data_IF_151523236840
#
_entry.id   IF_151523236840
#
_cell.length_a   1.000
_cell.length_b   1.000
_cell.length_c   1.000
_cell.angle_alpha   90.00
_cell.angle_beta   90.00
_cell.angle_gamma   90.00
#
_symmetry.space_group_name_H-M   'P 1'
#
loop_
_entity.id
_entity.type
_entity.pdbx_description
1 polymer ?
#
# COMPACT_ATOMS: atom_id res chain seq x y z
N UNK A 1 -51.98 34.78 12.82
CA UNK A 1 -53.55 34.97 13.78
C UNK A 1 -53.76 33.98 14.54
N UNK A 2 -53.90 34.78 15.93
CA UNK A 2 -54.42 33.42 17.02
C UNK A 2 -53.36 32.23 17.31
N UNK A 3 -52.56 31.77 18.41
CA UNK A 3 -52.73 31.75 19.40
C UNK A 3 -53.46 31.50 20.02
N UNK A 4 -53.33 29.89 20.51
CA UNK A 4 -53.53 29.14 22.10
C UNK A 4 -52.64 28.30 22.88
N UNK A 5 -52.09 28.51 23.73
CA UNK A 5 -52.09 28.35 24.94
C UNK A 5 -52.90 27.66 25.71
N UNK A 6 -51.88 26.91 27.04
CA UNK A 6 -52.53 26.28 28.36
C UNK A 6 -52.93 24.55 28.10
N UNK A 7 -52.78 23.79 28.99
CA UNK A 7 -52.69 24.03 30.25
C UNK A 7 -51.81 22.87 31.28
N UNK A 8 -50.98 23.20 31.81
CA UNK A 8 -50.84 22.44 33.47
C UNK A 8 -51.37 21.28 33.93
N UNK A 9 -51.74 19.94 34.27
CA UNK A 9 -51.80 19.01 35.20
C UNK A 9 -50.37 18.61 36.20
N UNK A 10 -50.53 19.19 37.08
CA UNK A 10 -49.76 18.58 38.69
C UNK A 10 -50.76 17.25 38.99
N UNK A 11 -50.46 16.35 39.46
CA UNK A 11 -51.22 15.58 40.52
C UNK A 11 -49.71 14.96 41.28
N UNK A 12 -49.81 15.10 42.66
CA UNK A 12 -48.98 14.59 43.74
C UNK A 12 -49.86 13.47 44.09
N UNK A 13 -48.98 12.48 44.60
CA UNK A 13 -49.20 11.29 45.47
C UNK A 13 -48.05 9.64 45.58
N UNK A 14 -47.83 10.05 47.40
CA UNK A 14 -47.55 8.85 47.98
C UNK A 14 -46.16 8.01 47.27
N UNK A 15 -45.14 8.00 48.64
CA UNK A 15 -44.46 6.96 48.51
C UNK A 15 -45.23 5.59 49.37
N UNK A 16 -44.16 4.36 48.71
CA UNK A 16 -44.81 3.40 49.77
C UNK A 16 -43.33 3.04 49.63
N UNK A 17 -42.41 3.00 50.79
CA UNK A 17 -41.40 2.37 50.74
C UNK A 17 -41.64 0.37 51.18
N UNK A 18 -40.82 -0.40 49.87
CA UNK A 18 -40.45 -1.70 50.79
C UNK A 18 -39.57 -2.24 49.89
N UNK A 19 -38.65 -2.35 51.19
CA UNK A 19 -37.55 -2.91 51.20
C UNK A 19 -37.40 -4.19 51.11
N UNK A 20 -36.74 -4.96 49.83
CA UNK A 20 -36.37 -6.20 50.15
C UNK A 20 -34.91 -6.76 49.90
N UNK A 21 -34.54 -6.92 50.39
CA UNK A 21 -32.90 -7.66 50.18
C UNK A 21 -33.10 -8.72 49.56
N UNK A 22 -32.58 -8.99 47.95
CA UNK A 22 -31.58 -9.77 47.39
C UNK A 22 -30.47 -9.87 46.61
N UNK A 23 -29.75 -10.28 47.80
CA UNK A 23 -28.30 -11.05 47.61
C UNK A 23 -28.39 -11.38 45.92
N UNK A 24 -27.96 -11.37 45.05
CA UNK A 24 -27.66 -11.47 44.04
C UNK A 24 -26.17 -11.49 43.57
N UNK A 25 -25.64 -12.73 43.42
CA UNK A 25 -24.28 -12.91 42.97
C UNK A 25 -24.48 -12.72 41.66
N UNK A 26 -23.34 -11.47 41.07
CA UNK A 26 -23.21 -11.03 39.95
C UNK A 26 -22.24 -11.73 39.41
N UNK A 27 -22.05 -12.88 39.09
CA UNK A 27 -20.97 -13.50 38.52
C UNK A 27 -20.62 -12.62 37.22
N UNK A 28 -19.75 -11.50 37.18
CA UNK A 28 -18.86 -10.78 36.29
C UNK A 28 -18.22 -11.39 34.81
N UNK A 29 -19.26 -11.65 33.77
CA UNK A 29 -18.76 -11.72 32.67
C UNK A 29 -17.55 -10.63 32.29
N UNK A 30 -16.35 -11.11 32.46
CA UNK A 30 -15.33 -10.11 32.34
C UNK A 30 -15.35 -10.29 30.63
N UNK A 31 -15.61 -9.55 29.82
CA UNK A 31 -15.44 -9.69 28.47
C UNK A 31 -14.06 -9.34 28.22
N UNK A 32 -13.40 -10.71 28.07
CA UNK A 32 -11.87 -10.47 27.98
C UNK A 32 -11.82 -9.27 26.40
N UNK A 33 -11.01 -8.40 26.14
CA UNK A 33 -10.82 -7.77 25.02
C UNK A 33 -9.45 -8.23 24.65
N UNK A 34 -9.45 -9.01 23.58
CA UNK A 34 -8.43 -9.68 23.09
C UNK A 34 -7.33 -8.76 22.77
N UNK A 35 -5.71 -9.14 23.37
CA UNK A 35 -4.70 -8.32 23.38
C UNK A 35 -4.47 -8.25 21.98
N UNK A 36 -5.38 -8.14 20.45
CA UNK A 36 -4.71 -8.01 19.39
C UNK A 36 -5.15 -6.02 19.42
N UNK A 37 -5.75 -5.67 20.15
CA UNK A 37 -6.44 -4.25 19.56
C UNK A 37 -5.48 -3.14 20.47
N UNK A 38 -4.81 -3.37 20.94
CA UNK A 38 -3.97 -2.26 21.86
C UNK A 38 -2.60 -1.73 20.63
N UNK A 39 -3.00 -1.58 19.15
CA UNK A 39 -2.29 -0.67 18.45
C UNK A 39 -1.72 0.54 19.84
N UNK A 40 -0.57 0.23 19.99
CA UNK A 40 0.04 1.39 20.74
C UNK A 40 -0.10 2.96 20.06
N UNK A 41 -0.80 3.61 21.19
CA UNK A 41 -1.29 4.97 20.64
C UNK A 41 -0.12 6.15 20.86
N UNK A 42 0.78 5.34 20.36
CA UNK A 42 2.53 6.45 20.94
C UNK A 42 3.46 6.11 19.86
N UNK A 43 2.60 5.97 18.21
CA UNK A 43 3.12 5.80 17.40
C UNK A 43 3.99 7.55 17.13
N UNK A 44 5.85 6.95 16.73
CA UNK A 44 6.62 8.32 17.15
C UNK A 44 5.80 9.63 16.01
N UNK A 45 5.46 10.71 16.37
CA UNK A 45 5.18 11.43 15.26
C UNK A 45 6.31 11.93 14.19
N UNK A 46 5.94 11.27 12.93
CA UNK A 46 6.83 12.24 12.31
C UNK A 46 6.58 13.79 12.14
N UNK A 47 8.00 14.31 11.71
CA UNK A 47 8.44 15.76 11.85
C UNK A 47 8.34 16.03 9.91
N UNK A 48 7.21 15.75 9.13
CA UNK A 48 7.56 16.32 7.67
C UNK A 48 8.28 17.36 7.35
N UNK A 49 9.67 18.03 6.54
CA UNK A 49 9.78 18.71 6.53
C UNK A 49 8.54 19.88 5.74
N UNK A 50 8.94 20.96 5.43
CA UNK A 50 7.97 21.48 4.86
C UNK A 50 8.97 22.09 3.53
N UNK A 51 8.63 21.65 2.27
CA UNK A 51 9.16 22.16 0.90
C UNK A 51 8.90 23.66 0.68
N UNK A 52 8.18 24.40 0.99
CA UNK A 52 7.59 25.82 1.31
C UNK A 52 8.65 26.25 1.78
N UNK A 53 9.26 26.15 2.85
CA UNK A 53 10.29 26.99 3.72
C UNK A 53 12.16 27.04 3.16
N UNK A 54 11.81 25.95 2.28
CA UNK A 54 12.84 25.88 1.31
C UNK A 54 13.58 26.91 0.33
N UNK A 55 15.05 27.49 0.85
CA UNK A 55 15.02 28.58 0.07
C UNK A 55 15.01 28.68 -1.54
N UNK A 56 15.09 29.58 -2.80
CA UNK A 56 14.83 29.83 -3.92
C UNK A 56 16.36 29.29 -4.29
N UNK A 57 17.39 28.34 -3.95
CA UNK A 57 18.38 28.22 -4.70
C UNK A 57 18.29 27.26 -5.11
N UNK A 58 19.64 26.61 -5.63
CA UNK A 58 19.68 25.23 -6.76
C UNK A 58 18.97 24.20 -5.90
N UNK A 59 19.61 23.85 -4.90
CA UNK A 59 18.59 22.71 -3.53
C UNK A 59 17.32 22.64 -3.53
N UNK A 60 16.49 23.73 -3.44
CA UNK A 60 15.68 24.40 -3.26
C UNK A 60 14.62 23.85 -4.26
N UNK A 61 15.14 24.72 -5.68
CA UNK A 61 14.71 24.50 -6.87
C UNK A 61 14.45 22.92 -7.08
N UNK A 62 15.28 22.26 -6.55
CA UNK A 62 15.45 20.94 -7.57
C UNK A 62 14.82 19.63 -6.43
N UNK A 63 14.46 20.50 -5.03
CA UNK A 63 13.73 19.12 -3.91
C UNK A 63 12.12 19.74 -4.59
N UNK A 64 11.56 20.92 -5.22
CA UNK A 64 10.60 20.59 -5.78
C UNK A 64 10.44 20.51 -6.57
N UNK A 65 11.18 20.47 -7.58
CA UNK A 65 10.74 19.81 -8.91
C UNK A 65 10.71 18.21 -8.44
N UNK A 66 11.57 17.52 -7.84
CA UNK A 66 11.19 16.45 -7.46
C UNK A 66 9.94 16.11 -6.89
N UNK A 67 9.38 17.38 -5.96
CA UNK A 67 8.16 16.97 -5.64
C UNK A 67 7.04 16.90 -6.13
N UNK A 68 7.32 17.47 -7.53
CA UNK A 68 6.70 17.99 -8.72
C UNK A 68 6.28 16.96 -9.16
N UNK A 69 7.52 16.10 -9.89
CA UNK A 69 7.77 14.84 -10.46
C UNK A 69 6.62 14.00 -9.47
N UNK A 70 6.75 13.57 -8.29
CA UNK A 70 5.81 13.14 -7.36
C UNK A 70 4.24 12.97 -7.76
N UNK A 71 4.25 14.37 -7.44
CA UNK A 71 2.89 14.56 -7.47
C UNK A 71 1.87 14.77 -8.90
N UNK A 72 2.48 15.07 -9.87
CA UNK A 72 2.59 15.45 -11.44
C UNK A 72 3.03 14.23 -12.32
N UNK A 73 3.56 13.08 -11.80
CA UNK A 73 4.27 12.55 -13.10
C UNK A 73 3.68 12.86 -14.34
N UNK A 74 2.97 12.25 -14.61
CA UNK A 74 1.73 12.49 -16.13
C UNK A 74 2.08 13.83 -17.01
N UNK A 75 2.64 14.75 -16.46
CA UNK A 75 2.54 16.15 -16.73
C UNK A 75 4.15 16.16 -16.85
N UNK A 76 5.28 15.86 -16.40
CA UNK A 76 6.52 15.90 -16.97
C UNK A 76 7.40 15.11 -17.33
N UNK A 77 6.82 13.79 -17.56
CA UNK A 77 7.42 12.96 -18.12
C UNK A 77 6.18 11.54 -18.27
N UNK A 78 4.95 11.90 -18.44
CA UNK A 78 4.33 11.14 -18.84
C UNK A 78 4.15 10.98 -20.52
N UNK A 79 3.23 9.94 -20.48
CA UNK A 79 2.93 9.59 -22.31
C UNK A 79 1.99 10.33 -23.34
N UNK A 80 1.98 11.46 -22.68
CA UNK A 80 0.99 12.78 -23.28
C UNK A 80 2.01 13.95 -23.36
N UNK A 81 3.09 14.17 -22.69
CA UNK A 81 4.07 15.09 -22.46
C UNK A 81 4.71 15.57 -24.06
N UNK A 82 4.30 16.85 -24.71
CA UNK A 82 4.63 17.22 -25.75
C UNK A 82 6.18 16.86 -26.14
N UNK A 83 6.99 17.02 -25.18
CA UNK A 83 8.65 16.61 -25.56
C UNK A 83 8.76 15.15 -25.53
N UNK A 84 8.91 14.16 -26.75
CA UNK A 84 9.11 12.55 -26.67
C UNK A 84 10.09 12.20 -25.79
N UNK A 85 11.07 12.51 -26.06
CA UNK A 85 12.34 12.29 -25.36
C UNK A 85 12.21 12.44 -23.68
N UNK A 86 10.95 13.21 -23.41
CA UNK A 86 10.34 13.00 -21.98
C UNK A 86 9.50 12.03 -21.45
N UNK A 87 9.23 11.82 -22.27
CA UNK A 87 7.86 10.12 -22.38
C UNK A 87 8.72 8.86 -21.47
N UNK A 88 9.03 9.54 -19.84
CA UNK A 88 9.47 8.06 -19.33
C UNK A 88 8.45 7.49 -19.07
N UNK A 89 7.60 7.48 -18.20
CA UNK A 89 6.44 7.17 -17.74
C UNK A 89 5.24 6.55 -19.26
N UNK A 90 4.50 4.83 -18.84
CA UNK A 90 3.99 4.35 -19.87
C UNK A 90 2.33 4.25 -19.25
N UNK A 91 2.58 5.59 -18.31
CA UNK A 91 0.65 5.54 -18.18
C UNK A 91 1.22 7.04 -17.42
N UNK A 92 -0.79 7.38 -17.40
CA UNK A 92 -0.81 8.61 -17.38
C UNK A 92 -1.07 8.97 -15.31
N UNK A 93 -0.63 7.75 -14.75
CA UNK A 93 -0.68 8.08 -12.86
C UNK A 93 0.31 9.32 -12.83
N UNK A 94 0.11 9.33 -11.39
CA UNK A 94 1.75 9.86 -10.54
C UNK A 94 2.40 9.20 -9.45
N UNK A 95 2.81 8.95 -9.12
CA UNK A 95 3.40 8.63 -7.95
C UNK A 95 2.80 8.65 -6.53
N UNK A 96 2.24 9.90 -6.55
CA UNK A 96 1.12 10.08 -5.65
C UNK A 96 -0.10 9.33 -5.32
N UNK A 97 -0.09 8.74 -6.15
CA UNK A 97 -1.72 8.26 -6.68
C UNK A 97 -1.92 6.53 -5.35
N UNK A 98 -0.26 6.47 -5.39
CA UNK A 98 0.19 4.90 -4.71
C UNK A 98 0.99 5.54 -3.08
N UNK A 99 1.68 6.22 -3.57
CA UNK A 99 2.49 7.11 -2.47
C UNK A 99 1.85 8.61 -2.25
N UNK A 100 0.76 8.17 -1.18
CA UNK A 100 -0.33 9.29 -0.75
C UNK A 100 -0.02 10.46 -0.19
N UNK A 101 -0.47 11.45 -0.38
CA UNK A 101 0.11 12.71 0.40
C UNK A 101 1.76 12.95 -0.14
N UNK A 102 2.04 13.17 -0.98
CA UNK A 102 3.46 13.13 -1.96
C UNK A 102 4.37 12.24 -0.74
N UNK A 103 3.95 11.49 -0.35
CA UNK A 103 4.74 10.27 -0.17
C UNK A 103 4.89 10.52 1.79
N UNK A 104 4.12 11.61 2.13
CA UNK A 104 3.96 11.45 3.79
C UNK A 104 3.42 10.84 4.33
N UNK A 105 2.11 10.14 4.07
CA UNK A 105 1.08 9.32 4.42
C UNK A 105 1.65 8.30 5.36
N UNK A 106 1.44 8.09 6.71
CA UNK A 106 1.78 6.52 7.30
C UNK A 106 0.94 5.47 6.87
N UNK A 107 1.06 4.26 6.33
CA UNK A 107 0.67 3.14 5.48
C UNK A 107 0.24 3.58 4.27
N UNK A 108 0.58 4.55 3.81
CA UNK A 108 -0.07 5.16 2.44
C UNK A 108 1.41 4.82 1.41
N UNK A 109 1.89 4.25 1.67
CA UNK A 109 3.90 3.92 1.24
C UNK A 109 4.36 4.52 1.21
N UNK A 110 4.35 5.66 2.30
CA UNK A 110 5.41 6.70 2.38
C UNK A 110 6.99 6.88 1.88
N UNK A 111 7.21 8.36 0.82
CA UNK A 111 9.01 8.17 0.67
C UNK A 111 9.34 8.65 1.77
N UNK A 112 8.40 9.33 3.24
CA UNK A 112 9.48 9.94 4.50
C UNK A 112 10.41 8.98 5.04
N UNK A 113 11.76 9.17 4.92
CA UNK A 113 12.42 8.10 6.11
C UNK A 113 13.38 7.16 4.97
N UNK A 114 12.96 6.87 3.94
CA UNK A 114 13.29 5.83 2.78
C UNK A 114 14.66 6.04 2.32
N UNK A 115 15.09 7.31 2.31
CA UNK A 115 16.64 7.48 1.72
C UNK A 115 17.24 6.57 2.28
N UNK A 116 17.72 6.37 3.91
CA UNK A 116 18.32 5.97 4.98
C UNK A 116 18.42 4.49 4.46
N UNK A 117 17.02 3.73 4.24
CA UNK A 117 17.27 2.12 3.74
C UNK A 117 17.99 1.95 2.39
N UNK A 118 18.89 2.67 2.07
CA UNK A 118 19.50 2.30 0.79
C UNK A 118 20.76 2.59 0.92
N UNK A 119 22.29 1.79 -0.02
CA UNK A 119 21.37 0.84 -0.22
C UNK A 119 20.97 -0.44 0.43
N UNK A 120 20.19 -1.47 -0.57
CA UNK A 120 19.13 -2.60 0.22
C UNK A 120 19.21 -4.09 -0.67
N UNK A 121 19.64 -4.98 -0.27
CA UNK A 121 19.35 -6.49 -0.74
C UNK A 121 18.11 -6.54 -1.45
N UNK A 122 17.98 -6.64 -2.29
CA UNK A 122 16.32 -6.93 -3.07
C UNK A 122 16.09 -8.24 -3.93
N UNK A 123 15.64 -8.95 -3.08
CA UNK A 123 15.46 -10.93 -3.57
C UNK A 123 14.52 -11.05 -4.97
N UNK A 124 14.10 -9.74 -5.57
CA UNK A 124 14.17 -9.36 -7.38
C UNK A 124 14.89 -9.52 -7.99
N UNK A 125 15.76 -9.17 -7.79
CA UNK A 125 17.39 -8.94 -8.47
C UNK A 125 18.44 -10.04 -7.89
N UNK A 126 18.41 -10.39 -6.79
CA UNK A 126 19.12 -11.29 -5.67
C UNK A 126 20.60 -10.52 -5.77
N UNK A 127 20.31 -8.95 -5.93
CA UNK A 127 21.46 -8.11 -5.63
C UNK A 127 21.12 -7.24 -5.04
N UNK A 128 22.22 -6.36 -3.83
CA UNK A 128 22.33 -4.89 -3.49
C UNK A 128 21.61 -3.82 -4.54
N UNK A 129 20.85 -3.17 -4.31
CA UNK A 129 20.40 -1.82 -5.18
C UNK A 129 20.56 -0.40 -4.29
N UNK A 130 20.76 0.23 -5.34
CA UNK A 130 20.68 1.50 -4.78
C UNK A 130 19.15 2.01 -5.00
N UNK A 131 18.98 3.83 -4.72
CA UNK A 131 17.71 4.07 -4.50
C UNK A 131 17.06 4.40 -5.98
N UNK A 132 18.34 4.87 -6.83
CA UNK A 132 17.59 5.44 -8.38
C UNK A 132 17.34 3.91 -8.93
N UNK A 133 18.41 2.40 -8.64
CA UNK A 133 17.62 1.60 -9.51
C UNK A 133 16.33 1.10 -8.78
N UNK A 134 15.83 1.26 -7.51
CA UNK A 134 14.47 1.08 -6.72
C UNK A 134 13.45 1.98 -7.83
N UNK A 135 13.92 3.50 -8.09
CA UNK A 135 13.10 4.52 -8.86
C UNK A 135 12.78 3.59 -9.67
N UNK A 136 13.87 3.33 -10.51
CA UNK A 136 13.62 2.64 -12.04
C UNK A 136 13.15 1.86 -12.28
N UNK A 137 12.49 0.77 -10.96
CA UNK A 137 11.94 -0.48 -10.81
C UNK A 137 10.95 -0.18 -10.66
N UNK A 138 10.12 1.18 -10.13
CA UNK A 138 9.00 1.89 -10.14
C UNK A 138 8.51 2.26 -11.96
N UNK A 139 9.16 2.51 -12.50
CA UNK A 139 9.07 3.32 -13.40
C UNK A 139 8.60 2.23 -14.69
N UNK A 140 9.35 1.09 -14.82
CA UNK A 140 9.16 0.08 -15.69
C UNK A 140 8.23 -0.88 -14.78
N UNK A 141 7.27 -0.86 -13.68
CA UNK A 141 6.41 -1.49 -13.56
C UNK A 141 5.26 -0.72 -13.08
N UNK A 142 5.17 0.03 -11.77
CA UNK A 142 4.15 0.86 -11.18
C UNK A 142 3.60 2.57 -12.81
N UNK A 143 4.67 2.90 -13.32
CA UNK A 143 4.50 3.37 -14.05
C UNK A 143 4.65 3.34 -15.64
N UNK A 144 4.45 1.60 -15.65
CA UNK A 144 4.68 1.18 -16.84
C UNK A 144 5.51 1.47 -18.41
N UNK A 145 6.69 1.97 -17.74
CA UNK A 145 7.10 2.78 -18.60
C UNK A 145 8.85 2.34 -19.19
N UNK A 146 9.81 3.24 -19.33
CA UNK A 146 11.05 3.04 -19.22
C UNK A 146 12.15 3.18 -18.07
N UNK A 147 12.90 3.12 -18.24
CA UNK A 147 14.13 4.05 -16.72
C UNK A 147 14.52 4.89 -16.98
N UNK A 148 14.58 5.84 -15.98
CA UNK A 148 15.23 7.38 -16.15
C UNK A 148 16.39 7.40 -16.24
N UNK A 149 17.31 8.10 -17.40
CA UNK A 149 18.36 8.11 -17.38
C UNK A 149 19.14 8.01 -16.17
N UNK A 150 20.50 7.84 -15.92
CA UNK A 150 21.16 7.89 -14.73
C UNK A 150 21.69 9.28 -14.93
N UNK A 151 21.55 10.33 -13.80
CA UNK A 151 22.17 11.92 -14.07
C UNK A 151 21.48 12.61 -14.78
N UNK A 152 20.13 12.02 -14.97
CA UNK A 152 18.90 13.21 -15.49
C UNK A 152 18.52 13.81 -14.52
N UNK A 153 18.26 15.51 -15.06
CA UNK A 153 17.31 16.08 -13.93
C UNK A 153 16.02 15.43 -12.99
N UNK A 154 15.18 14.77 -13.96
CA UNK A 154 14.52 13.77 -13.20
C UNK A 154 14.87 13.07 -12.15
N UNK A 155 15.59 12.22 -12.44
CA UNK A 155 16.18 11.35 -11.26
C UNK A 155 16.86 12.03 -10.12
N UNK A 156 18.14 12.92 -10.49
CA UNK A 156 18.15 13.64 -9.38
C UNK A 156 17.47 14.57 -8.58
N UNK A 157 16.51 14.92 -9.10
CA UNK A 157 15.47 15.98 -8.36
C UNK A 157 14.50 14.97 -7.64
N UNK A 158 13.92 13.31 -8.30
CA UNK A 158 13.51 12.47 -7.22
C UNK A 158 14.23 12.05 -5.94
N UNK A 159 15.51 11.69 -5.92
CA UNK A 159 16.05 11.47 -5.00
C UNK A 159 16.32 12.70 -4.33
N UNK A 160 16.63 14.21 -4.44
CA UNK A 160 16.88 15.31 -3.58
C UNK A 160 15.23 15.03 -3.23
N UNK A 161 14.20 14.96 -3.55
CA UNK A 161 12.93 14.89 -2.54
C UNK A 161 12.61 14.17 -1.37
N UNK A 162 13.60 12.71 -2.55
CA UNK A 162 13.24 11.34 -1.12
C UNK A 162 14.36 11.75 -0.21
N UNK A 163 15.54 12.55 -0.22
CA UNK A 163 16.34 12.44 0.73
C UNK A 163 15.59 14.07 1.56
N UNK A 164 15.22 14.87 1.04
CA UNK A 164 14.77 15.90 1.89
C UNK A 164 13.88 15.45 2.79
N UNK A 165 12.39 14.49 2.59
CA UNK A 165 11.41 13.78 3.25
C UNK A 165 12.61 13.22 4.38
N UNK A 166 13.84 12.76 4.06
CA UNK A 166 14.18 11.87 5.23
C UNK A 166 15.04 12.77 6.13
N UNK A 167 14.98 13.90 6.36
CA UNK A 167 15.56 14.73 7.06
C UNK A 167 15.39 14.29 8.47
N UNK A 168 16.27 14.52 9.79
CA UNK A 168 16.35 14.01 10.90
C UNK A 168 16.01 12.61 11.09
N UNK A 169 15.52 12.02 10.04
CA UNK A 169 15.77 10.03 10.29
C UNK A 169 17.13 9.34 10.02
N UNK A 170 17.44 8.88 11.29
CA UNK A 170 18.99 8.40 11.05
C UNK A 170 19.01 7.00 9.99
N UNK A 171 19.83 7.07 9.57
CA UNK A 171 20.14 5.90 8.47
C UNK A 171 19.52 4.64 9.15
N UNK A 172 18.97 3.49 8.40
CA UNK A 172 18.69 2.45 9.11
C UNK A 172 17.61 2.15 10.35
N UNK A 173 16.96 3.41 10.50
CA UNK A 173 15.87 3.50 11.54
C UNK A 173 14.76 2.98 10.56
N UNK A 174 14.10 1.91 10.88
CA UNK A 174 12.73 1.54 10.89
C UNK A 174 11.61 2.30 11.51
N UNK A 175 11.11 2.81 10.76
CA UNK A 175 10.17 3.99 11.37
C UNK A 175 8.99 3.45 11.13
N UNK A 176 8.00 3.47 12.29
CA UNK A 176 6.52 2.66 12.19
C UNK A 176 5.97 3.79 11.22
N UNK A 177 4.98 2.90 10.56
CA UNK A 177 4.12 3.35 9.36
C UNK A 177 4.76 3.99 8.37
N UNK A 178 5.63 2.99 8.04
CA UNK A 178 6.37 3.06 6.86
C UNK A 178 5.62 1.62 5.92
N UNK A 179 5.61 1.32 4.61
CA UNK A 179 4.86 0.86 3.81
C UNK A 179 3.48 0.80 3.54
N UNK A 180 2.55 -0.20 3.92
CA UNK A 180 1.49 -0.36 3.80
C UNK A 180 0.35 -1.01 5.16
N UNK A 181 1.17 -1.06 5.82
CA UNK A 181 0.56 -1.66 6.83
C UNK A 181 0.41 -3.31 6.92
N UNK A 182 0.27 -3.92 7.90
CA UNK A 182 -0.40 -5.01 8.27
C UNK A 182 -1.36 -5.67 8.97
N UNK A 183 -2.83 -6.35 8.21
CA UNK A 183 -3.53 -6.99 8.98
C UNK A 183 -3.35 -8.53 8.54
N UNK A 184 -3.93 -9.17 9.52
CA UNK A 184 -4.58 -10.44 9.45
C UNK A 184 -4.10 -11.23 8.09
N UNK A 185 -4.03 -12.15 7.64
CA UNK A 185 -4.14 -13.10 6.36
C UNK A 185 -5.62 -13.82 7.05
N UNK A 186 -6.19 -14.02 5.42
CA UNK A 186 -7.41 -15.19 5.71
C UNK A 186 -7.19 -16.51 5.51
N UNK A 187 -7.59 -17.39 6.44
CA UNK A 187 -7.46 -18.95 6.05
C UNK A 187 -7.88 -19.55 4.90
N UNK A 188 -8.95 -18.76 4.16
CA UNK A 188 -9.21 -19.01 2.60
C UNK A 188 -8.88 -18.06 1.38
N UNK A 189 -9.61 -18.83 0.79
CA UNK A 189 -8.66 -17.68 -0.59
C UNK A 189 -9.94 -16.54 -0.67
N UNK A 190 -8.87 -15.30 -0.60
CA UNK A 190 -10.03 -13.75 -1.12
C UNK A 190 -10.76 -14.59 -2.19
N UNK A 191 -11.67 -13.65 -2.38
CA UNK A 191 -12.93 -14.01 -3.10
C UNK A 191 -13.06 -13.07 -4.25
N UNK A 192 -12.86 -12.95 -5.58
CA UNK A 192 -13.04 -12.04 -6.24
C UNK A 192 -14.77 -11.51 -6.35
N UNK A 193 -15.54 -12.53 -6.95
CA UNK A 193 -16.99 -12.55 -6.61
C UNK A 193 -17.49 -11.31 -5.44
N UNK A 194 -17.16 -12.00 -4.53
CA UNK A 194 -17.36 -10.72 -3.09
C UNK A 194 -16.87 -9.96 -2.67
N UNK A 195 -15.51 -9.80 -3.72
CA UNK A 195 -14.66 -8.64 -4.03
C UNK A 195 -15.65 -7.30 -5.27
N UNK A 196 -15.99 -7.82 -5.77
CA UNK A 196 -16.97 -7.53 -6.95
C UNK A 196 -17.87 -6.45 -6.25
N UNK A 197 -18.67 -7.10 -5.59
CA UNK A 197 -19.24 -6.47 -4.55
C UNK A 197 -19.45 -5.52 -3.02
N UNK A 198 -18.48 -6.12 -2.81
CA UNK A 198 -17.60 -4.54 -2.49
C UNK A 198 -17.12 -3.70 -2.94
N UNK A 199 -16.61 -3.84 -3.98
CA UNK A 199 -16.25 -2.72 -5.02
C UNK A 199 -17.61 -1.85 -5.53
N UNK A 200 -18.73 -2.30 -6.12
CA UNK A 200 -20.11 -1.76 -6.31
C UNK A 200 -19.93 -1.29 -5.05
N UNK A 201 -19.95 -1.31 -3.96
CA UNK A 201 -20.74 -0.54 -2.69
C UNK A 201 -19.89 0.50 -2.37
N UNK A 202 -18.21 0.12 -2.54
CA UNK A 202 -17.36 1.24 -1.40
C UNK A 202 -16.42 2.23 -2.42
N UNK A 203 -16.53 1.42 -3.82
CA UNK A 203 -15.28 2.11 -4.86
C UNK A 203 -15.35 3.02 -5.69
N UNK A 204 -16.67 2.04 -6.78
CA UNK A 204 -17.38 2.49 -7.67
C UNK A 204 -17.49 3.53 -7.92
N UNK A 205 -17.93 4.63 -7.42
CA UNK A 205 -18.30 5.41 -7.28
C UNK A 205 -17.65 6.89 -7.43
N UNK A 206 -16.07 6.06 -7.39
CA UNK A 206 -14.93 7.16 -7.35
C UNK A 206 -13.95 6.49 -8.38
N UNK A 207 -14.08 5.21 -8.67
CA UNK A 207 -13.20 4.56 -9.74
C UNK A 207 -13.87 4.34 -10.81
N UNK A 208 -15.10 4.32 -10.74
CA UNK A 208 -15.77 3.88 -12.01
C UNK A 208 -16.22 2.51 -12.18
N UNK A 209 -17.28 2.01 -12.57
CA UNK A 209 -17.53 0.49 -12.85
C UNK A 209 -16.49 -0.21 -13.80
N UNK A 210 -15.45 0.40 -14.32
CA UNK A 210 -14.77 -0.73 -15.41
C UNK A 210 -13.27 0.02 -14.61
N UNK A 211 -13.25 0.36 -13.65
CA UNK A 211 -12.06 0.83 -12.70
C UNK A 211 -10.87 1.84 -13.46
N UNK A 212 -11.65 2.50 -14.50
CA UNK A 212 -10.78 3.27 -15.13
C UNK A 212 -10.37 4.31 -14.56
N UNK A 213 -10.98 4.70 -13.64
CA UNK A 213 -10.72 6.11 -12.85
C UNK A 213 -11.68 7.36 -13.04
N UNK A 214 -11.14 8.51 -12.63
CA UNK A 214 -11.73 10.02 -13.09
C UNK A 214 -10.37 11.06 -13.80
N UNK A 215 -10.42 11.49 -14.90
CA UNK A 215 -9.33 11.94 -15.94
C UNK A 215 -9.48 13.54 -15.11
N UNK A 216 -8.40 14.17 -15.06
CA UNK A 216 -8.64 15.37 -14.55
C UNK A 216 -9.24 16.00 -15.94
N UNK A 217 -9.95 17.13 -15.51
CA UNK A 217 -10.19 18.01 -16.51
C UNK A 217 -10.35 19.44 -15.99
N UNK A 218 -8.88 20.15 -16.44
CA UNK A 218 -8.38 21.45 -15.85
C UNK A 218 -8.52 22.12 -17.27
N UNK A 219 -8.88 23.72 -17.10
CA UNK A 219 -8.56 24.47 -18.18
C UNK A 219 -7.70 24.96 -19.30
N UNK A 220 -6.71 24.25 -18.39
CA UNK A 220 -4.93 24.54 -19.57
C UNK A 220 -4.47 23.17 -19.88
N UNK A 221 -5.25 21.90 -18.98
CA UNK A 221 -4.35 20.46 -18.70
C UNK A 221 -5.74 19.58 -18.74
N UNK A 222 -5.76 18.74 -19.31
CA UNK A 222 -6.31 16.90 -19.33
C UNK A 222 -5.47 16.03 -18.79
N UNK A 223 -4.17 16.14 -18.39
CA UNK A 223 -4.01 15.07 -17.93
C UNK A 223 -3.80 14.33 -16.56
N UNK A 224 -3.34 13.33 -16.62
CA UNK A 224 -3.61 12.43 -15.65
C UNK A 224 -4.93 12.30 -14.71
N UNK A 225 -4.72 12.09 -13.82
CA UNK A 225 -6.02 11.64 -12.78
C UNK A 225 -6.32 12.63 -11.32
N UNK A 226 -7.55 12.52 -11.28
CA UNK A 226 -8.50 13.31 -10.00
C UNK A 226 -8.59 11.96 -9.55
N UNK A 227 -8.99 10.33 -9.71
CA UNK A 227 -8.79 9.66 -9.19
C UNK A 227 -8.08 8.07 -10.21
N UNK A 228 -7.25 7.63 -9.37
CA UNK A 228 -6.36 7.18 -10.17
C UNK A 228 -7.38 5.63 -11.28
N UNK A 229 -6.83 5.06 -12.41
CA UNK A 229 -7.27 4.00 -12.59
C UNK A 229 -6.66 2.37 -11.76
N UNK A 230 -7.48 1.45 -11.51
CA UNK A 230 -7.23 0.56 -10.28
C UNK A 230 -6.77 -0.89 -11.68
N UNK A 231 -6.83 -0.20 -13.21
CA UNK A 231 -6.79 -1.66 -14.02
C UNK A 231 -6.66 -1.25 -15.28
N UNK A 232 -6.71 -1.67 -16.25
CA UNK A 232 -6.86 -1.30 -17.88
C UNK A 232 -5.80 -1.13 -17.89
N UNK A 233 -5.36 -0.29 -19.87
CA UNK A 233 -4.37 -0.24 -19.71
C UNK A 233 -3.14 1.23 -19.43
N UNK A 234 -4.15 1.95 -18.99
CA UNK A 234 -3.59 3.19 -18.59
C UNK A 234 -3.09 3.16 -16.92
N UNK A 235 -3.11 1.98 -16.47
CA UNK A 235 -2.78 1.25 -15.33
C UNK A 235 -1.46 1.04 -14.96
N UNK A 236 -1.02 0.23 -13.37
CA UNK A 236 0.03 -0.22 -12.96
C UNK A 236 0.24 -1.89 -14.17
N UNK A 237 1.57 -2.30 -14.12
CA UNK A 237 1.73 -3.63 -15.01
C UNK A 237 1.67 -4.57 -13.67
N UNK A 238 1.50 -5.89 -14.24
CA UNK A 238 1.28 -7.28 -13.57
C UNK A 238 2.74 -7.31 -13.02
N UNK A 239 3.90 -6.41 -12.77
CA UNK A 239 5.30 -6.91 -12.62
C UNK A 239 5.34 -5.53 -11.44
N UNK A 240 3.93 -4.62 -10.88
CA UNK A 240 4.16 -3.81 -9.62
C UNK A 240 3.79 -4.66 -8.82
N UNK A 241 4.21 -3.86 -7.78
CA UNK A 241 3.77 -3.90 -6.19
C UNK A 241 2.52 -4.25 -6.08
N UNK A 242 1.61 -3.76 -6.36
CA UNK A 242 0.43 -3.25 -6.45
C UNK A 242 -0.65 -4.54 -7.12
N UNK A 243 -0.02 -4.83 -7.91
CA UNK A 243 -0.77 -6.41 -8.39
C UNK A 243 -1.16 -7.77 -7.68
N UNK A 244 0.06 -7.38 -6.46
CA UNK A 244 0.23 -8.71 -5.36
C UNK A 244 -0.61 -8.17 -4.26
N UNK A 245 -1.76 -9.32 -4.47
CA UNK A 245 -2.78 -9.29 -3.68
C UNK A 245 -2.65 -9.16 -1.30
N UNK A 246 -1.70 -9.41 -0.95
CA UNK A 246 -1.42 -8.73 0.54
C UNK A 246 -0.99 -7.10 0.18
N UNK A 247 -0.38 -6.62 -0.61
CA UNK A 247 0.19 -5.52 -0.81
C UNK A 247 -1.38 -4.24 -1.18
N UNK A 248 -2.00 -4.57 -2.06
CA UNK A 248 -3.06 -4.10 -2.63
C UNK A 248 -4.33 -4.23 -1.61
N UNK A 249 -4.75 -5.71 -0.57
CA UNK A 249 -5.99 -5.44 0.25
C UNK A 249 -5.14 -4.83 1.76
N UNK A 250 -3.86 -4.90 1.78
CA UNK A 250 -3.52 -3.88 2.98
C UNK A 250 -3.62 -2.39 2.90
N UNK A 251 -3.01 -1.49 1.60
CA UNK A 251 -3.27 -0.67 1.23
C UNK A 251 -4.44 -0.16 1.11
N UNK A 252 -5.67 -0.94 0.79
CA UNK A 252 -7.06 -0.70 0.80
C UNK A 252 -7.49 -0.63 2.18
N UNK A 253 -7.40 -1.45 2.80
CA UNK A 253 -7.61 -1.39 4.23
C UNK A 253 -7.36 -0.26 4.83
N UNK A 254 -6.29 0.46 4.85
CA UNK A 254 -5.51 1.57 5.77
C UNK A 254 -5.62 2.51 5.21
N UNK A 255 -6.45 2.94 3.80
CA UNK A 255 -6.59 3.73 2.89
C UNK A 255 -7.57 4.58 2.06
N UNK A 256 -8.50 3.13 2.00
CA UNK A 256 -9.74 3.42 1.13
C UNK A 256 -11.11 2.86 1.90
N UNK A 257 -12.06 3.38 1.40
CA UNK A 257 -12.45 4.42 0.34
C UNK A 257 -11.79 5.81 1.31
N UNK A 258 -11.83 6.46 0.33
CA UNK A 258 -11.39 8.15 1.03
C UNK A 258 -11.89 8.55 2.14
N UNK A 259 -10.83 8.77 2.82
CA UNK A 259 -10.61 9.73 4.42
C UNK A 259 -10.70 8.28 5.32
N UNK A 260 -10.61 7.30 4.73
CA UNK A 260 -9.95 5.99 5.75
C UNK A 260 -8.42 6.34 6.14
N UNK A 261 -8.30 6.16 7.24
CA UNK A 261 -6.84 5.97 7.80
C UNK A 261 -5.98 4.65 9.00
N UNK A 262 -5.18 4.58 8.79
CA UNK A 262 -4.69 3.06 9.27
C UNK A 262 -5.40 3.04 11.34
N UNK A 263 -5.81 4.24 11.96
CA UNK A 263 -6.41 4.31 13.26
C UNK A 263 -8.03 4.43 12.84
N UNK A 264 -8.74 4.72 11.92
CA UNK A 264 -10.01 4.65 11.41
C UNK A 264 -10.68 3.65 9.82
N UNK A 265 -10.21 2.92 9.84
CA UNK A 265 -10.52 1.89 8.73
C UNK A 265 -12.03 1.47 8.66
N UNK A 266 -12.30 1.88 7.48
CA UNK A 266 -13.75 1.92 6.78
C UNK A 266 -13.89 0.38 6.71
N UNK A 267 -13.32 -0.17 6.21
CA UNK A 267 -13.77 -1.85 5.21
C UNK A 267 -13.17 -2.77 6.76
N UNK A 268 -14.10 -4.05 6.68
CA UNK A 268 -13.91 -5.02 7.48
C UNK A 268 -12.35 -5.60 6.70
N UNK A 269 -11.72 -6.65 7.56
CA UNK A 269 -10.69 -7.35 6.99
C UNK A 269 -10.94 -8.00 5.72
N UNK A 270 -11.69 -9.18 5.94
CA UNK A 270 -12.44 -9.97 4.59
C UNK A 270 -13.04 -8.95 3.82
N UNK A 271 -13.33 -8.12 4.03
CA UNK A 271 -13.93 -6.88 2.56
C UNK A 271 -12.87 -6.21 1.96
N UNK A 272 -11.67 -6.04 3.05
CA UNK A 272 -10.37 -5.55 1.98
C UNK A 272 -9.83 -6.45 1.08
N UNK A 273 -9.24 -7.78 1.67
CA UNK A 273 -8.76 -8.83 0.99
C UNK A 273 -9.52 -9.00 0.03
N UNK A 274 -11.09 -9.42 -0.39
CA UNK A 274 -11.69 -10.07 -1.52
C UNK A 274 -11.89 -8.60 -2.69
N UNK A 275 -12.26 -7.28 -1.77
CA UNK A 275 -11.93 -6.33 -2.95
C UNK A 275 -10.67 -6.33 -3.53
N UNK A 276 -9.63 -6.50 -2.73
CA UNK A 276 -8.31 -6.78 -3.23
C UNK A 276 -8.13 -7.36 -4.10
N UNK A 277 -8.54 -9.06 -4.26
CA UNK A 277 -9.02 -9.95 -5.14
C UNK A 277 -9.56 -9.84 -6.20
N UNK A 278 -10.58 -8.87 -6.40
CA UNK A 278 -11.49 -8.56 -7.36
C UNK A 278 -10.57 -7.50 -8.42
N UNK A 279 -9.71 -6.64 -7.79
CA UNK A 279 -9.14 -5.21 -8.32
C UNK A 279 -7.87 -6.09 -8.91
N UNK A 280 -7.06 -6.85 -8.43
CA UNK A 280 -5.68 -8.09 -8.90
C UNK A 280 -6.36 -8.95 -10.19
N UNK A 281 -7.84 -9.39 -9.86
CA UNK A 281 -8.27 -10.60 -10.88
C UNK A 281 -7.86 -8.94 -12.13
N UNK A 282 -8.42 -8.17 -12.43
CA UNK A 282 -8.90 -7.54 -13.13
C UNK A 282 -7.60 -7.15 -14.87
N UNK A 283 -7.62 -7.31 -16.05
CA UNK A 283 -6.89 -6.90 -16.95
C UNK A 283 -5.62 -6.07 -16.18
N UNK A 284 -4.58 -5.86 -17.21
CA UNK A 284 -3.92 -4.68 -17.12
C UNK A 284 -2.67 -5.07 -18.04
N UNK A 285 -2.16 -4.26 -17.88
CA UNK A 285 -0.33 -4.10 -19.07
C UNK A 285 0.79 -5.79 -18.82
N UNK A 286 1.00 -6.22 -19.48
CA UNK A 286 1.94 -6.99 -19.10
C UNK A 286 3.37 -6.65 -19.16
N UNK A 287 3.98 -7.16 -18.30
CA UNK A 287 5.30 -6.91 -17.87
C UNK A 287 6.62 -8.21 -18.55
N UNK A 288 7.43 -7.79 -19.80
CA UNK A 288 8.50 -9.03 -20.00
C UNK A 288 9.24 -9.46 -18.80
N UNK A 289 9.17 -10.58 -18.86
CA UNK A 289 10.47 -10.84 -18.12
C UNK A 289 10.35 -11.16 -16.77
N UNK A 290 9.31 -11.61 -16.51
CA UNK A 290 8.65 -11.58 -14.94
C UNK A 290 9.16 -13.19 -14.46
N UNK A 291 9.38 -14.12 -15.34
CA UNK A 291 10.06 -15.50 -15.30
C UNK A 291 11.63 -14.95 -14.59
N UNK A 292 12.03 -14.02 -14.54
CA UNK A 292 13.38 -13.95 -14.03
C UNK A 292 13.43 -12.98 -13.09
N UNK A 293 12.70 -12.58 -12.54
CA UNK A 293 12.38 -12.12 -11.20
C UNK A 293 12.34 -13.21 -10.08
N UNK A 294 13.20 -12.82 -9.21
CA UNK A 294 13.51 -13.93 -7.89
C UNK A 294 13.87 -15.27 -8.25
N UNK A 295 15.54 -15.06 -8.67
CA UNK A 295 16.38 -16.40 -9.09
C UNK A 295 16.46 -17.06 -8.18
N UNK A 296 15.88 -16.87 -7.01
CA UNK A 296 16.19 -17.20 -5.69
C UNK A 296 14.91 -17.40 -5.21
N UNK A 297 13.99 -18.66 -5.72
CA UNK A 297 12.37 -19.18 -5.84
C UNK A 297 11.76 -18.77 -4.24
N UNK A 298 13.36 -19.33 -3.43
CA UNK A 298 12.77 -19.36 -1.51
C UNK A 298 12.45 -17.69 -1.14
N UNK A 299 12.99 -16.94 -1.62
CA UNK A 299 13.48 -15.55 -1.22
C UNK A 299 11.76 -15.35 -1.79
N UNK A 300 11.35 -15.79 -3.01
CA UNK A 300 9.78 -14.96 -3.52
C UNK A 300 9.05 -14.78 -2.28
N UNK A 301 8.24 -13.80 -2.39
CA UNK A 301 7.14 -13.39 -1.49
C UNK A 301 5.75 -14.75 -2.23
N UNK A 302 5.25 -15.00 -1.50
CA UNK A 302 4.18 -16.29 -1.49
C UNK A 302 2.76 -15.61 -2.19
N UNK A 303 2.59 -14.05 -2.56
CA UNK A 303 1.63 -14.10 -3.19
C UNK A 303 2.05 -13.05 -4.62
N UNK A 304 3.13 -13.30 -5.13
CA UNK A 304 3.70 -13.51 -6.70
C UNK A 304 2.66 -14.06 -7.73
N UNK A 305 1.90 -13.64 -8.42
CA UNK A 305 0.81 -14.27 -9.29
C UNK A 305 1.41 -14.50 -10.46
N UNK A 306 2.61 -14.82 -10.48
CA UNK A 306 3.34 -15.44 -11.42
C UNK A 306 4.82 -16.30 -11.58
N UNK A 307 4.76 -17.64 -11.64
CA UNK A 307 5.67 -18.69 -11.69
C UNK A 307 7.18 -17.81 -12.09
N UNK A 308 8.09 -18.58 -12.36
CA UNK A 308 7.93 -20.39 -11.56
C UNK A 308 7.91 -19.98 -9.85
N UNK A 309 7.56 -21.06 -9.35
CA UNK A 309 7.98 -21.44 -7.90
C UNK A 309 8.88 -22.19 -6.98
N UNK A 310 9.16 -22.55 -6.00
CA UNK A 310 10.21 -23.58 -5.55
C UNK A 310 9.05 -24.71 -4.65
N UNK A 311 7.98 -24.31 -4.10
CA UNK A 311 6.70 -24.63 -3.48
C UNK A 311 5.67 -25.65 -4.84
N UNK A 312 5.03 -26.50 -3.86
CA UNK A 312 4.19 -26.96 -5.84
C UNK A 312 2.53 -26.61 -5.55
N UNK A 313 2.23 -25.56 -5.14
CA UNK A 313 1.21 -24.38 -5.10
C UNK A 313 0.69 -24.00 -6.62
N UNK A 314 -0.28 -24.14 -7.24
CA UNK A 314 -1.06 -23.09 -8.09
C UNK A 314 -0.60 -21.37 -7.92
N UNK A 315 -0.35 -21.34 -9.12
CA UNK A 315 -0.38 -19.67 -9.46
C UNK A 315 -1.61 -18.91 -8.80
N UNK A 316 -2.99 -19.92 -9.11
CA UNK A 316 -4.11 -19.33 -8.78
C UNK A 316 -3.85 -19.21 -7.07
N UNK A 317 -3.32 -20.24 -6.22
CA UNK A 317 -3.40 -20.25 -4.72
C UNK A 317 -2.54 -18.44 -4.65
N UNK A 318 -1.00 -18.75 -5.22
CA UNK A 318 -0.36 -17.70 -4.93
C UNK A 318 -1.21 -15.98 -5.42
N UNK A 319 -1.90 -16.46 -6.04
CA UNK A 319 -2.55 -15.10 -6.29
C UNK A 319 -3.46 -14.80 -5.30
N UNK A 320 -4.55 -15.63 -5.00
CA UNK A 320 -5.90 -15.86 -4.15
C UNK A 320 -5.69 -16.25 -2.32
N UNK A 321 -4.30 -16.59 -1.95
CA UNK A 321 -4.45 -17.67 -1.15
C UNK A 321 -5.30 -18.73 -0.93
N UNK A 322 -5.03 -19.42 0.14
CA UNK A 322 -4.85 -18.74 1.77
C UNK A 322 -3.44 -19.24 2.04
N UNK A 323 -2.44 -18.28 1.93
CA UNK A 323 -0.92 -18.14 2.09
C UNK A 323 -0.35 -19.13 3.33
N UNK A 324 -0.81 -19.23 4.44
CA UNK A 324 -0.65 -19.85 4.87
C UNK A 324 0.08 -21.73 4.62
N UNK A 325 -0.42 -22.35 3.74
CA UNK A 325 0.14 -23.13 3.45
C UNK A 325 1.81 -23.23 2.88
N UNK A 326 1.69 -22.07 2.28
CA UNK A 326 3.11 -21.76 1.28
C UNK A 326 3.74 -20.92 1.81
N UNK A 327 3.61 -20.79 3.09
CA UNK A 327 4.92 -20.13 3.76
C UNK A 327 5.23 -21.49 4.59
N UNK A 328 4.32 -22.14 5.11
CA UNK A 328 4.62 -23.27 5.68
C UNK A 328 6.13 -24.57 4.78
N UNK A 329 5.49 -24.33 3.29
CA UNK A 329 5.96 -25.61 2.49
C UNK A 329 7.64 -24.27 2.23
N UNK A 330 7.81 -22.77 2.33
CA UNK A 330 8.53 -22.52 1.93
C UNK A 330 9.94 -22.64 3.19
N UNK A 331 8.99 -22.71 4.37
CA UNK A 331 10.04 -22.45 5.89
C UNK A 331 10.01 -23.99 5.73
N UNK A 332 9.63 -25.26 5.39
CA UNK A 332 10.51 -26.47 4.74
C UNK A 332 11.17 -26.47 4.39
N UNK A 333 11.37 -26.40 2.86
CA UNK A 333 12.14 -26.20 1.89
C UNK A 333 13.65 -25.28 2.31
N UNK A 334 13.51 -24.08 3.03
CA UNK A 334 14.64 -23.30 3.85
C UNK A 334 15.47 -24.32 4.67
N UNK A 335 14.37 -24.58 5.46
CA UNK A 335 15.41 -25.66 6.51
C UNK A 335 16.29 -27.08 6.01
N UNK A 336 15.42 -27.67 4.55
CA UNK A 336 16.06 -29.05 4.07
C UNK A 336 17.31 -28.53 3.47
N UNK A 337 17.22 -27.33 3.10
CA UNK A 337 18.79 -26.84 1.96
C UNK A 337 19.88 -26.34 3.24
N UNK A 338 19.57 -25.60 4.03
CA UNK A 338 20.12 -25.81 5.99
C UNK A 338 21.06 -26.74 5.77
N UNK A 339 20.19 -27.69 6.27
CA UNK A 339 20.50 -29.24 6.95
C UNK A 339 21.24 -29.74 5.62
N UNK A 340 21.14 -29.73 3.73
CA UNK A 340 22.37 -29.92 2.96
C UNK A 340 23.54 -29.28 2.92
N UNK A 341 22.94 -27.97 3.21
CA UNK A 341 24.68 -27.08 3.40
C UNK A 341 25.55 -27.38 4.61
N UNK A 342 24.86 -27.84 5.71
CA UNK A 342 25.87 -28.26 6.85
C UNK A 342 26.32 -29.50 6.77
N UNK A 343 25.74 -30.95 6.08
CA UNK A 343 26.06 -31.87 5.80
C UNK A 343 27.85 -31.73 5.10
N UNK A 344 27.06 -30.74 3.65
CA UNK A 344 28.37 -30.66 3.08
C UNK A 344 29.71 -30.40 3.16
N UNK A 345 29.68 -29.17 4.25
CA UNK A 345 30.82 -28.75 4.92
C UNK A 345 31.78 -29.57 5.85
N UNK A 346 30.72 -31.01 6.42
CA UNK A 346 31.49 -31.61 7.28
C UNK A 346 32.19 -32.80 6.74
N UNK A 347 32.45 -32.74 5.40
CA UNK A 347 33.22 -33.60 4.55
C UNK A 347 35.27 -33.48 4.87
N UNK A 348 35.62 -34.17 5.67
CA UNK A 348 37.24 -33.56 5.96
C UNK A 348 38.03 -34.09 4.81
N UNK A 349 39.25 -33.14 4.55
CA UNK A 349 40.04 -33.35 3.14
C UNK A 349 40.79 -34.34 3.44
N UNK A 350 40.45 -35.31 1.79
CA UNK A 350 40.95 -36.83 1.74
C UNK A 350 42.53 -36.71 1.58
#
# INVERSE_FOLDING_TARGET
MRIVCCARRRVMGAAVSVSLWCLGLMAGVGVGVSPAQQASTNAPIWTVPEVGALPEDSHGRQVRFGRDLVTATYAHIGPEVSDPAKRYAGNNLACANCHLQAGTKKFGIPLFGVYGEFPQYNARQREEISLEDRLNACMTRSMNGRPLPAGSPEMGALVAYIRFLSTGVPPGEHLPGLGVGTMPELDRAADPERGKAGYASACLTCHGPDGSGLRRSLPTTDLGYLVPPLWGSDSFNDGAGMARLIKAANFIHFNMPHGADYLHPQLSLEQAWDIAAYVVSQPRPRKAGLDKDFPDLLSKPVDVPYGPYADGFSEQQHKYGPFAPIRAAIARLKAEQEKGAGSASSTPPR
#
